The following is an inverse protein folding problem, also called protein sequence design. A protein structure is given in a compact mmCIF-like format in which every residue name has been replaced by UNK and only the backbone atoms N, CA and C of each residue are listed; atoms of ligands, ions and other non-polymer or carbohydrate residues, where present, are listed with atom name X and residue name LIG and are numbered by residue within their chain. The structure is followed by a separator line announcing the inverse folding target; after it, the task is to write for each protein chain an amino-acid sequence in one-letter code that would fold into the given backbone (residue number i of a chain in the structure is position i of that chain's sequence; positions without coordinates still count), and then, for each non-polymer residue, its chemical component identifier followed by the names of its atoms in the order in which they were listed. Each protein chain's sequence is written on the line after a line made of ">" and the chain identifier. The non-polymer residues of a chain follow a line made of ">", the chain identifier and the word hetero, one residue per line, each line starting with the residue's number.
data_IF_089120239982
#
_entry.id   IF_089120239982
#
_cell.length_a   1.000
_cell.length_b   1.000
_cell.length_c   1.000
_cell.angle_alpha   90.00
_cell.angle_beta   90.00
_cell.angle_gamma   90.00
#
_symmetry.space_group_name_H-M   'P 1'
#
loop_
_entity.id
_entity.type
_entity.pdbx_description
1 polymer ?
#
# COMPACT_ATOMS: atom_id res chain seq x y z
N UNK A 1 -11.29 10.18 -2.02
CA UNK A 1 -10.56 11.09 -1.69
C UNK A 1 -9.07 11.08 -1.28
N UNK A 2 -8.94 10.00 -0.46
CA UNK A 2 -7.60 9.37 0.25
C UNK A 2 -6.64 9.41 -0.89
N UNK A 3 -7.00 8.74 -2.28
CA UNK A 3 -5.82 8.79 -3.17
C UNK A 3 -5.72 9.94 -3.89
N UNK A 4 -6.28 10.41 -3.84
CA UNK A 4 -6.06 12.41 -4.36
C UNK A 4 -5.06 12.94 -3.41
N UNK A 5 -5.67 12.68 -2.00
CA UNK A 5 -4.57 13.58 -1.02
C UNK A 5 -3.07 12.93 -1.34
N UNK A 6 -2.89 11.26 -1.40
CA UNK A 6 -1.55 11.17 -1.55
C UNK A 6 -0.77 11.73 -3.12
N UNK A 7 -1.67 11.52 -3.35
CA UNK A 7 -1.21 11.93 -4.97
C UNK A 7 -0.48 13.87 -5.19
N UNK A 8 -1.66 14.53 -4.56
CA UNK A 8 -1.45 16.06 -4.20
C UNK A 8 -0.39 15.72 -3.41
N UNK A 9 0.25 15.59 -2.41
CA UNK A 9 0.94 15.00 -1.31
C UNK A 9 1.96 15.10 -2.06
N UNK A 10 2.57 14.02 -2.78
CA UNK A 10 3.27 13.72 -3.97
C UNK A 10 4.11 14.31 -4.71
N UNK A 11 3.08 14.97 -5.41
CA UNK A 11 3.05 16.49 -6.37
C UNK A 11 3.84 17.58 -6.14
N UNK A 12 3.14 18.05 -4.41
CA UNK A 12 3.93 18.90 -4.47
C UNK A 12 4.95 18.95 -4.20
N UNK A 13 5.99 20.35 -4.36
CA UNK A 13 7.16 21.12 -3.85
C UNK A 13 7.31 20.73 -2.79
N UNK A 14 8.78 20.20 -2.13
CA UNK A 14 9.26 20.34 -0.99
C UNK A 14 10.53 20.91 -1.08
N UNK A 15 11.25 21.39 -0.08
CA UNK A 15 12.33 22.41 -0.04
C UNK A 15 13.68 21.31 0.68
N UNK A 16 13.09 20.60 1.37
CA UNK A 16 13.85 19.81 2.21
C UNK A 16 13.71 17.99 1.68
N UNK A 17 12.26 17.28 3.00
CA UNK A 17 12.16 16.42 3.07
C UNK A 17 10.70 16.21 3.50
N UNK A 18 10.04 15.74 3.15
CA UNK A 18 8.10 15.37 3.48
C UNK A 18 8.39 14.42 3.60
N UNK A 19 7.31 14.22 4.85
CA UNK A 19 6.91 12.42 5.65
C UNK A 19 5.42 12.71 5.71
N UNK A 20 4.62 11.87 4.74
CA UNK A 20 3.41 11.67 4.84
C UNK A 20 3.04 10.43 5.90
N UNK A 21 2.48 10.17 6.87
CA UNK A 21 2.26 9.21 7.72
C UNK A 21 0.58 8.63 6.75
N UNK A 22 0.31 7.38 7.14
CA UNK A 22 -0.61 6.65 7.02
C UNK A 22 -1.17 5.64 7.94
N UNK A 23 -1.75 5.98 8.49
CA UNK A 23 -2.08 5.20 9.76
C UNK A 23 -3.77 4.67 9.53
N UNK A 24 -3.80 3.46 10.24
CA UNK A 24 -5.08 2.86 10.80
C UNK A 24 -4.95 2.16 10.50
N UNK A 25 -6.36 0.82 11.02
CA UNK A 25 -6.61 -0.52 11.74
C UNK A 25 -5.84 -1.32 10.58
N UNK A 26 -5.50 -3.00 10.69
CA UNK A 26 -5.02 -3.93 10.05
C UNK A 26 -5.76 -3.81 9.01
N UNK A 27 -5.63 -4.38 8.01
CA UNK A 27 -6.10 -4.99 6.71
C UNK A 27 -7.23 -3.75 5.76
N UNK A 28 -7.34 -2.49 6.74
CA UNK A 28 -7.51 -0.91 5.81
C UNK A 28 -7.18 -0.96 4.72
N UNK A 29 -6.37 -1.26 4.04
CA UNK A 29 -5.47 -1.27 2.39
C UNK A 29 -4.93 0.02 2.73
N UNK A 30 -3.71 0.55 3.75
CA UNK A 30 -3.24 1.58 3.85
C UNK A 30 -1.79 1.36 2.24
N UNK A 31 -1.39 0.20 2.40
CA UNK A 31 -0.51 -0.27 1.17
C UNK A 31 -0.82 -0.29 0.10
N UNK A 32 -2.06 -1.00 -0.36
CA UNK A 32 -2.81 -0.54 -1.50
C UNK A 32 -3.41 0.30 -1.74
N UNK A 33 -3.90 1.21 -1.46
CA UNK A 33 -4.06 3.14 -1.46
C UNK A 33 -2.49 3.38 -1.75
N UNK A 34 -1.65 3.44 -1.24
CA UNK A 34 -0.59 4.24 -1.65
C UNK A 34 0.68 3.45 -2.44
N UNK A 35 0.27 2.51 -3.18
CA UNK A 35 0.84 1.57 -4.48
C UNK A 35 -0.18 2.10 -5.52
N UNK A 36 -1.42 2.44 -5.39
CA UNK A 36 -2.23 2.92 -5.78
C UNK A 36 -2.12 4.05 -6.52
N UNK A 37 -1.84 4.77 -5.46
CA UNK A 37 -1.05 6.48 -5.91
C UNK A 37 0.00 6.51 -6.46
N UNK A 38 0.95 5.83 -6.21
CA UNK A 38 2.24 6.02 -6.76
C UNK A 38 2.47 5.16 -8.23
N UNK A 39 0.85 4.34 -8.74
CA UNK A 39 0.91 3.73 -9.96
C UNK A 39 0.63 4.88 -10.86
N UNK A 40 -0.17 5.94 -10.99
CA UNK A 40 -0.43 6.98 -11.36
C UNK A 40 0.62 7.87 -12.22
N UNK A 41 0.31 7.58 -13.41
CA UNK A 41 1.83 8.26 -14.65
C UNK A 41 2.22 9.28 -13.73
N UNK A 42 1.78 10.21 -13.71
CA UNK A 42 2.11 11.59 -13.57
C UNK A 42 2.80 11.51 -12.14
N UNK A 43 2.62 10.57 -11.04
CA UNK A 43 3.64 10.22 -9.84
C UNK A 43 4.70 9.58 -10.75
N UNK A 44 4.57 8.72 -11.27
CA UNK A 44 5.83 7.62 -11.60
C UNK A 44 6.89 9.02 -12.35
N UNK A 45 5.91 10.02 -13.37
CA UNK A 45 6.83 10.65 -14.14
C UNK A 45 7.99 11.68 -13.10
N UNK A 46 7.41 11.93 -11.83
CA UNK A 46 7.72 12.58 -10.70
C UNK A 46 8.87 12.27 -10.03
N UNK A 47 8.93 11.16 -10.15
CA UNK A 47 10.18 10.23 -9.10
C UNK A 47 10.40 9.63 -10.15
N UNK A 48 11.94 9.82 -9.95
CA UNK A 48 12.82 9.21 -11.29
C UNK A 48 12.70 7.48 -10.22
N UNK A 49 12.69 7.02 -8.91
CA UNK A 49 12.57 5.90 -8.24
C UNK A 49 11.64 5.69 -6.84
N UNK A 50 10.98 4.50 -7.17
CA UNK A 50 10.34 4.47 -6.06
C UNK A 50 10.78 3.26 -4.54
N UNK A 51 11.17 3.39 -4.03
CA UNK A 51 12.16 2.43 -2.88
C UNK A 51 11.11 2.09 -1.92
N UNK A 52 10.72 0.56 -1.54
CA UNK A 52 10.12 0.31 -0.75
C UNK A 52 11.34 -0.47 0.67
N UNK A 53 11.28 0.17 1.83
CA UNK A 53 11.97 -0.52 2.81
C UNK A 53 11.33 -1.23 4.08
N UNK A 54 11.40 -2.33 4.69
CA UNK A 54 11.06 -3.30 5.54
C UNK A 54 11.38 -2.77 6.97
N UNK A 55 10.90 -2.67 7.86
CA UNK A 55 11.21 -2.76 9.01
C UNK A 55 12.92 -3.40 9.51
N UNK A 56 12.96 -4.18 8.85
CA UNK A 56 14.42 -4.51 8.92
C UNK A 56 15.57 -3.79 7.91
N UNK A 57 15.56 -3.70 7.01
CA UNK A 57 15.88 -2.07 6.00
C UNK A 57 16.39 -1.09 6.85
N UNK A 58 15.11 -0.27 7.86
CA UNK A 58 15.38 0.96 8.53
C UNK A 58 16.18 0.27 9.54
N UNK A 59 16.25 -0.85 10.37
CA UNK A 59 16.86 -1.46 11.14
C UNK A 59 18.52 -1.29 10.50
N UNK A 60 18.52 -1.85 8.92
CA UNK A 60 19.75 -1.78 8.82
C UNK A 60 20.83 -0.50 8.35
N UNK A 61 19.69 0.46 8.14
CA UNK A 61 20.39 1.53 7.28
C UNK A 61 20.51 2.17 8.82
N UNK A 62 19.67 2.42 9.91
CA UNK A 62 19.65 3.10 11.16
C UNK A 62 21.03 2.52 11.92
N UNK A 63 21.51 1.87 11.83
CA UNK A 63 22.91 0.92 12.43
C UNK A 63 24.08 0.77 11.30
N UNK A 64 24.26 1.19 10.13
CA UNK A 64 24.87 1.49 9.46
C UNK A 64 26.31 2.00 9.22
N UNK A 65 27.46 2.16 9.42
CA UNK A 65 28.20 2.67 9.99
C UNK A 65 28.77 4.45 9.10
N UNK A 66 27.92 4.16 8.05
CA UNK A 66 27.71 5.69 6.95
C UNK A 66 25.83 5.39 6.12
N UNK A 67 25.56 5.79 6.72
CA UNK A 67 23.94 6.16 5.96
C UNK A 67 23.88 6.55 4.89
N UNK A 68 25.05 7.75 4.40
CA UNK A 68 25.06 8.30 3.42
C UNK A 68 25.70 7.45 2.24
N UNK A 69 27.06 6.75 2.30
CA UNK A 69 27.13 5.34 1.56
C UNK A 69 25.95 4.51 1.04
N UNK A 70 25.09 3.82 2.15
CA UNK A 70 23.97 2.97 2.37
C UNK A 70 23.18 3.76 1.18
N UNK A 71 22.97 5.13 1.01
CA UNK A 71 21.52 5.58 0.74
C UNK A 71 22.61 5.57 -0.98
N UNK A 72 23.81 6.12 -1.28
CA UNK A 72 24.44 6.38 -2.43
C UNK A 72 24.25 4.86 -3.45
N UNK A 73 24.33 3.27 -2.19
CA UNK A 73 24.30 2.06 -3.08
C UNK A 73 23.03 2.02 -3.38
N UNK A 74 21.79 2.78 -2.41
CA UNK A 74 20.35 2.56 -3.22
C UNK A 74 20.06 3.58 -4.03
N UNK A 75 21.08 4.54 -4.68
CA UNK A 75 21.46 5.44 -5.88
C UNK A 75 20.39 6.73 -4.99
N UNK A 76 20.30 7.02 -3.96
CA UNK A 76 19.54 8.29 -3.82
C UNK A 76 19.82 9.09 -3.79
N UNK A 77 21.70 9.42 -4.44
CA UNK A 77 21.97 10.63 -5.07
C UNK A 77 21.84 11.27 -5.89
N UNK A 78 21.07 11.03 -6.86
CA UNK A 78 20.47 11.92 -7.81
C UNK A 78 19.02 11.94 -7.92
N UNK A 79 18.22 12.90 -8.77
CA UNK A 79 17.11 12.93 -8.89
C UNK A 79 15.77 13.02 -7.66
N UNK A 80 14.82 13.03 -7.93
CA UNK A 80 13.21 12.79 -7.28
C UNK A 80 13.15 11.34 -6.65
N UNK A 81 12.75 11.19 -5.59
CA UNK A 81 12.72 9.39 -5.07
C UNK A 81 11.48 9.89 -4.09
N UNK A 82 11.00 8.67 -4.05
CA UNK A 82 9.62 8.83 -2.65
C UNK A 82 10.40 7.34 -1.91
N UNK A 83 10.48 7.26 -1.02
CA UNK A 83 10.50 6.20 -0.02
C UNK A 83 9.20 6.00 0.36
N UNK A 84 8.85 4.44 0.75
CA UNK A 84 7.63 4.28 1.32
C UNK A 84 8.32 2.64 2.19
N UNK A 85 7.65 2.92 3.38
CA UNK A 85 8.00 2.20 4.66
C UNK A 85 6.88 2.10 5.77
N UNK A 86 7.37 0.73 5.91
CA UNK A 86 6.02 -0.18 7.38
C UNK A 86 6.65 -0.37 8.61
N UNK A 87 6.05 0.60 9.25
CA UNK A 87 6.67 0.70 10.58
C UNK A 87 5.69 -0.53 11.50
N UNK A 88 5.81 -1.21 12.03
CA UNK A 88 5.17 -2.48 12.94
C UNK A 88 5.44 -2.13 14.37
N UNK A 89 6.33 -1.43 14.54
CA UNK A 89 6.89 -1.60 16.16
C UNK A 89 7.92 -0.34 16.74
N UNK A 90 7.57 0.05 18.04
CA UNK A 90 8.24 1.53 18.15
C UNK A 90 9.92 1.47 18.24
N UNK A 91 10.55 0.09 17.75
CA UNK A 91 11.89 0.14 17.66
C UNK A 91 12.20 0.95 16.20
N UNK A 92 11.61 0.20 14.92
CA UNK A 92 11.02 0.93 13.92
C UNK A 92 11.15 2.56 13.75
N UNK A 93 10.49 3.04 14.94
CA UNK A 93 10.43 4.34 15.08
C UNK A 93 11.30 5.47 15.19
N UNK A 94 12.34 4.65 16.49
CA UNK A 94 13.92 4.93 16.91
C UNK A 94 14.72 4.98 15.69
N UNK A 95 14.45 3.93 14.79
CA UNK A 95 15.41 3.48 14.14
C UNK A 95 15.02 4.58 12.85
N UNK A 96 13.84 4.77 12.45
CA UNK A 96 13.10 5.93 11.51
C UNK A 96 14.17 7.54 11.62
N UNK A 97 13.77 7.73 13.12
CA UNK A 97 14.29 9.00 13.40
C UNK A 97 15.69 9.49 13.15
N UNK A 98 16.88 7.84 13.30
CA UNK A 98 17.49 8.27 12.92
C UNK A 98 18.09 8.11 11.41
N UNK A 99 17.68 7.44 10.23
CA UNK A 99 17.31 7.75 8.84
C UNK A 99 16.50 9.38 8.72
N UNK A 100 15.96 9.71 9.11
CA UNK A 100 15.43 10.93 9.27
C UNK A 100 16.09 11.70 9.10
N UNK A 101 16.70 11.87 10.35
CA UNK A 101 17.58 12.70 10.76
C UNK A 101 19.34 13.34 9.77
N UNK A 102 19.42 11.99 8.87
CA UNK A 102 20.55 11.38 8.02
C UNK A 102 19.85 11.91 6.54
N UNK A 103 18.28 12.02 6.00
CA UNK A 103 17.99 12.14 4.89
C UNK A 103 17.23 13.39 4.67
N UNK A 104 17.07 14.51 6.21
CA UNK A 104 17.16 15.79 5.72
C UNK A 104 18.20 16.27 5.36
N UNK A 105 19.11 16.11 5.57
CA UNK A 105 20.14 17.03 5.05
C UNK A 105 20.66 16.56 3.70
N UNK A 106 20.26 15.77 2.97
CA UNK A 106 20.92 15.56 1.64
C UNK A 106 20.21 16.14 0.56
N UNK A 107 19.90 16.68 -0.68
CA UNK A 107 19.41 17.08 -1.79
C UNK A 107 18.34 17.36 -1.80
N UNK A 108 17.14 18.13 -2.64
CA UNK A 108 16.04 19.31 -2.76
C UNK A 108 14.94 17.42 -3.07
N UNK A 109 13.94 17.83 -2.56
CA UNK A 109 12.88 16.99 -3.10
C UNK A 109 12.44 15.72 -3.02
N UNK A 110 13.04 14.87 -2.16
CA UNK A 110 12.75 14.08 -1.28
C UNK A 110 11.23 13.98 -0.58
N UNK A 111 10.36 12.67 -1.09
CA UNK A 111 9.14 12.36 0.03
C UNK A 111 9.32 10.80 0.51
N UNK A 112 8.45 11.06 1.42
CA UNK A 112 8.63 9.55 2.47
C UNK A 112 7.07 9.35 2.49
N UNK A 113 6.57 8.42 2.99
CA UNK A 113 5.28 7.79 2.88
C UNK A 113 5.52 6.74 4.10
N UNK A 114 5.05 6.61 5.30
CA UNK A 114 5.32 5.66 6.32
C UNK A 114 3.97 5.13 6.93
N UNK A 115 4.01 3.75 6.23
CA UNK A 115 2.48 2.58 6.86
C UNK A 115 2.77 2.43 8.16
N UNK A 116 1.67 2.69 8.95
CA UNK A 116 1.54 1.91 10.28
C UNK A 116 0.38 1.55 10.86
N UNK A 117 -0.13 0.75 11.92
CA UNK A 117 -0.96 0.71 12.42
C UNK A 117 -1.40 1.52 13.85
N UNK A 118 0.09 1.68 14.00
CA UNK A 118 0.17 2.49 16.03
C UNK A 118 -0.30 4.09 15.54
N UNK A 119 -1.06 4.71 15.71
CA UNK A 119 -1.95 5.71 16.03
C UNK A 119 -0.21 7.18 16.29
N UNK A 120 0.64 6.41 17.38
CA UNK A 120 2.18 7.66 17.44
C UNK A 120 2.80 7.85 16.54
N UNK A 121 2.69 7.29 15.58
CA UNK A 121 3.68 7.72 13.61
C UNK A 121 2.98 8.55 13.50
N UNK A 122 1.88 8.87 14.04
CA UNK A 122 1.21 10.56 13.14
C UNK A 122 2.22 11.52 13.88
N UNK A 123 2.95 11.72 14.86
CA UNK A 123 4.04 12.66 15.27
C UNK A 123 5.30 12.16 14.32
N UNK A 124 5.52 11.96 13.83
CA UNK A 124 6.77 11.48 12.87
C UNK A 124 6.71 11.89 11.53
N UNK A 125 5.33 12.36 11.23
CA UNK A 125 5.18 13.10 9.91
C UNK A 125 5.40 14.64 9.87
N UNK A 126 5.78 15.37 8.97
CA UNK A 126 5.85 16.77 8.44
C UNK A 126 4.61 17.50 7.92
N UNK A 127 3.78 16.31 7.43
CA UNK A 127 2.27 16.86 7.24
C UNK A 127 1.42 15.99 8.13
N UNK A 128 0.13 16.29 7.80
CA UNK A 128 -0.61 15.81 8.62
C UNK A 128 -1.62 14.07 8.37
N UNK A 129 -1.07 13.66 9.55
CA UNK A 129 -1.34 12.05 9.22
C UNK A 129 -2.38 11.88 8.12
N UNK A 130 -2.79 10.65 7.23
CA UNK A 130 -3.87 10.62 6.51
C UNK A 130 -4.36 9.01 7.33
N UNK A 131 -5.47 8.80 7.77
CA UNK A 131 -6.05 8.02 8.72
C UNK A 131 -7.07 7.39 7.87
N UNK A 132 -6.49 6.00 7.21
CA UNK A 132 -7.69 4.82 7.18
C UNK A 132 -8.62 4.54 7.84
N UNK A 133 -9.78 4.66 7.88
CA UNK A 133 -10.39 3.81 8.50
C UNK A 133 -11.26 2.41 7.81
N UNK A 134 -11.88 1.55 8.07
CA UNK A 134 -12.92 0.70 7.50
C UNK A 134 -13.46 1.05 6.77
N UNK A 135 -14.13 0.62 5.49
CA UNK A 135 -15.18 1.43 4.61
C UNK A 135 -16.15 0.67 5.14
N UNK A 136 -17.28 1.23 4.88
CA UNK A 136 -18.68 1.00 5.16
C UNK A 136 -19.09 -0.46 4.96
N UNK A 137 -20.35 -1.03 5.76
CA UNK A 137 -20.51 -2.19 5.14
C UNK A 137 -21.52 -2.35 3.40
N UNK A 138 -21.88 -0.90 2.96
CA UNK A 138 -22.30 -0.74 1.74
C UNK A 138 -21.07 -1.01 0.65
N UNK A 139 -20.03 -0.15 1.03
CA UNK A 139 -19.05 -0.15 0.43
C UNK A 139 -17.94 -1.43 0.15
N UNK A 140 -18.01 -1.94 1.29
CA UNK A 140 -17.21 -3.66 1.45
C UNK A 140 -18.75 -4.52 1.11
N UNK A 141 -19.53 -4.21 0.64
CA UNK A 141 -20.55 -5.22 -0.06
C UNK A 141 -20.06 -5.01 -1.45
N UNK A 142 -20.76 -3.45 -2.13
CA UNK A 142 -19.78 -3.45 -3.11
C UNK A 142 -18.62 -4.29 -3.79
N UNK A 143 -17.37 -4.05 -3.24
CA UNK A 143 -16.10 -5.12 -3.33
C UNK A 143 -16.28 -6.58 -3.31
N UNK A 144 -17.07 -7.05 -2.42
CA UNK A 144 -17.09 -8.44 -2.00
C UNK A 144 -17.83 -8.90 -3.50
N UNK A 145 -19.07 -8.16 -3.87
CA UNK A 145 -19.56 -8.20 -5.02
C UNK A 145 -19.08 -8.21 -6.47
N UNK A 146 -18.06 -7.68 -6.60
CA UNK A 146 -17.01 -7.21 -7.41
C UNK A 146 -15.96 -8.51 -7.45
N UNK A 147 -15.68 -9.00 -6.67
CA UNK A 147 -14.69 -10.15 -6.32
C UNK A 147 -15.01 -11.40 -6.77
N UNK A 148 -16.43 -11.61 -5.49
CA UNK A 148 -16.89 -12.70 -6.05
C UNK A 148 -17.81 -13.07 -7.20
N UNK A 149 -18.42 -12.00 -7.92
CA UNK A 149 -19.76 -12.07 -8.82
C UNK A 149 -18.57 -11.84 -10.42
N UNK A 150 -17.64 -10.78 -10.33
CA UNK A 150 -16.94 -10.33 -11.21
C UNK A 150 -18.01 -9.29 -12.10
N UNK A 151 -18.36 -9.25 -12.86
CA UNK A 151 -19.24 -8.18 -14.00
C UNK A 151 -20.73 -9.13 -13.83
N UNK A 152 -20.79 -10.01 -13.59
CA UNK A 152 -21.50 -11.03 -13.19
C UNK A 152 -23.15 -10.47 -12.18
N UNK A 153 -24.11 -10.25 -12.09
CA UNK A 153 -25.02 -9.43 -11.29
C UNK A 153 -25.40 -10.55 -10.44
N UNK A 154 -25.49 -10.39 -9.09
CA UNK A 154 -25.64 -11.96 -8.43
C UNK A 154 -27.18 -11.37 -8.44
N UNK A 155 -28.29 -10.53 -8.79
CA UNK A 155 -29.78 -10.62 -8.74
C UNK A 155 -30.42 -11.19 -10.12
N UNK A 156 -29.52 -11.59 -11.16
CA UNK A 156 -29.79 -11.81 -12.62
C UNK A 156 -29.91 -13.37 -12.33
N UNK A 157 -29.57 -14.19 -11.28
CA UNK A 157 -29.44 -15.74 -11.55
C UNK A 157 -30.10 -16.46 -10.85
N UNK A 158 -29.96 -16.15 -8.60
CA UNK A 158 -30.65 -16.49 -8.25
C UNK A 158 -30.48 -15.56 -6.95
N UNK A 159 -31.97 -15.12 -6.02
CA UNK A 159 -32.48 -14.55 -5.03
C UNK A 159 -31.48 -15.11 -3.72
N UNK A 160 -31.54 -16.12 -3.53
CA UNK A 160 -30.78 -17.04 -2.79
C UNK A 160 -29.58 -16.92 -2.52
N UNK A 161 -28.47 -16.64 -3.72
CA UNK A 161 -26.81 -16.39 -3.81
C UNK A 161 -27.06 -15.45 -3.25
N UNK A 162 -27.76 -14.20 -3.96
CA UNK A 162 -27.72 -12.93 -2.80
C UNK A 162 -28.08 -12.71 -1.37
N UNK A 163 -28.69 -13.47 -1.03
CA UNK A 163 -28.48 -13.10 0.38
C UNK A 163 -27.96 -13.81 1.36
N UNK A 164 -27.38 -15.11 0.76
CA UNK A 164 -26.31 -15.90 1.58
C UNK A 164 -24.33 -15.09 1.08
N UNK A 165 -24.73 -14.57 0.26
CA UNK A 165 -23.41 -13.75 -0.15
C UNK A 165 -23.57 -11.86 0.40
N UNK A 166 -24.71 -11.36 1.06
CA UNK A 166 -24.66 -10.74 1.99
C UNK A 166 -24.39 -10.87 3.38
N UNK A 167 -24.43 -11.96 3.52
CA UNK A 167 -24.70 -12.76 4.81
C UNK A 167 -23.17 -12.92 5.13
N UNK A 168 -22.51 -13.55 4.21
CA UNK A 168 -21.28 -14.01 4.10
C UNK A 168 -20.16 -12.30 4.69
N UNK A 169 -20.81 -11.32 3.38
CA UNK A 169 -19.81 -10.20 3.25
C UNK A 169 -19.96 -9.72 4.58
N UNK A 170 -21.23 -9.52 5.89
CA UNK A 170 -21.33 -8.92 7.23
C UNK A 170 -20.44 -9.96 7.91
N UNK A 171 -20.03 -11.54 7.50
CA UNK A 171 -19.76 -11.66 8.77
C UNK A 171 -17.98 -11.53 8.59
N UNK A 172 -17.40 -11.52 7.39
CA UNK A 172 -16.20 -10.80 7.07
C UNK A 172 -15.91 -9.60 7.57
N UNK A 173 -16.99 -8.81 7.48
CA UNK A 173 -16.82 -6.95 7.52
C UNK A 173 -16.53 -6.97 9.22
N UNK A 174 -17.23 -7.43 9.58
CA UNK A 174 -17.21 -7.70 11.69
C UNK A 174 -16.55 -8.54 12.16
N UNK A 175 -15.89 -9.59 11.34
CA UNK A 175 -14.22 -10.40 11.86
C UNK A 175 -13.85 -9.15 11.51
N UNK A 176 -12.35 -9.12 12.42
CA UNK A 176 -11.02 -7.88 11.77
C UNK A 176 -10.40 -8.81 10.23
N UNK A 177 -10.73 -8.54 9.29
CA UNK A 177 -9.90 -8.01 8.08
C UNK A 177 -9.44 -9.08 6.87
N UNK A 178 -10.50 -10.19 6.76
CA UNK A 178 -10.22 -11.01 5.59
C UNK A 178 -10.08 -10.86 4.82
N UNK A 179 -11.26 -9.68 4.13
CA UNK A 179 -11.43 -9.61 2.88
C UNK A 179 -10.31 -8.95 1.67
N UNK A 180 -9.29 -7.95 2.49
CA UNK A 180 -8.49 -7.21 2.10
C UNK A 180 -7.36 -8.39 1.80
N UNK A 181 -7.33 -9.68 2.92
CA UNK A 181 -6.18 -10.26 2.85
C UNK A 181 -6.84 -11.32 1.59
N UNK A 182 -8.01 -11.45 0.91
CA UNK A 182 -8.81 -12.14 -0.28
C UNK A 182 -8.26 -11.13 -1.76
N UNK A 183 -8.39 -9.59 -1.26
CA UNK A 183 -7.81 -9.21 -2.31
C UNK A 183 -6.51 -9.27 -2.90
N UNK A 184 -5.42 -9.22 -1.94
CA UNK A 184 -4.32 -9.51 -1.97
C UNK A 184 -3.76 -10.98 -2.50
N UNK A 185 -4.74 -11.83 -2.26
CA UNK A 185 -4.23 -13.31 -2.31
C UNK A 185 -5.18 -13.33 -4.31
N UNK A 186 -5.68 -12.59 -3.84
CA UNK A 186 -6.60 -12.35 -5.64
C UNK A 186 -5.61 -11.62 -7.03
N UNK A 187 -4.72 -10.72 -6.28
CA UNK A 187 -3.56 -9.58 -6.88
C UNK A 187 -2.49 -10.38 -6.89
N UNK A 188 -1.81 -10.96 -5.85
CA UNK A 188 -0.43 -11.94 -5.87
C UNK A 188 -0.59 -13.17 -7.18
N UNK A 189 -2.15 -14.00 -7.04
CA UNK A 189 -2.43 -14.75 -7.61
C UNK A 189 -2.85 -14.63 -9.23
N UNK A 190 -3.13 -13.03 -9.10
CA UNK A 190 -3.27 -12.67 -10.71
C UNK A 190 -2.24 -12.57 -11.60
N UNK A 191 -0.79 -12.36 -11.00
CA UNK A 191 0.41 -12.34 -11.70
C UNK A 191 0.87 -13.70 -11.87
N UNK A 192 0.42 -14.96 -11.38
CA UNK A 192 0.47 -15.97 -11.39
C UNK A 192 -0.48 -16.92 -12.15
N UNK A 193 -1.33 -16.36 -12.22
CA UNK A 193 -3.13 -16.66 -13.24
C UNK A 193 -2.35 -16.48 -14.87
N UNK A 194 -2.19 -15.32 -14.69
CA UNK A 194 -1.34 -14.91 -16.53
C UNK A 194 -0.95 -16.00 -17.38
N UNK A 195 0.64 -17.00 -16.24
CA UNK A 195 1.01 -18.00 -17.03
C UNK A 195 -0.06 -19.07 -16.97
N UNK A 196 -0.77 -19.62 -15.50
CA UNK A 196 -1.28 -20.72 -15.70
C UNK A 196 -2.89 -20.76 -16.08
N UNK A 197 -3.43 -19.83 -17.03
CA UNK A 197 -4.57 -19.78 -17.87
C UNK A 197 -3.72 -20.45 -19.08
N UNK A 198 -3.00 -20.31 -19.25
CA UNK A 198 -2.35 -21.07 -20.31
C UNK A 198 -2.46 -22.39 -20.69
N UNK A 199 -1.91 -22.71 -19.23
CA UNK A 199 -1.92 -24.52 -18.89
C UNK A 199 -3.04 -24.93 -18.62
N UNK A 200 -4.23 -24.13 -18.17
CA UNK A 200 -5.54 -24.90 -18.17
C UNK A 200 -6.37 -24.85 -19.68
N UNK A 201 -6.11 -24.18 -20.17
CA UNK A 201 -6.15 -23.79 -21.91
C UNK A 201 -5.60 -25.09 -22.43
N UNK A 202 -4.66 -25.34 -22.83
CA UNK A 202 -3.77 -26.63 -22.96
C UNK A 202 -4.58 -28.07 -22.56
N UNK A 203 -4.58 -27.91 -21.51
CA UNK A 203 -5.45 -28.97 -20.42
C UNK A 203 -6.85 -29.59 -21.18
N UNK A 204 -7.70 -27.81 -21.27
CA UNK A 204 -8.77 -28.44 -22.26
C UNK A 204 -8.99 -28.88 -23.78
N UNK A 205 -7.61 -28.84 -24.23
CA UNK A 205 -7.26 -29.35 -25.03
C UNK A 205 -7.44 -31.00 -25.29
N UNK A 206 -7.15 -31.53 -24.61
CA UNK A 206 -6.57 -33.28 -24.34
C UNK A 206 -7.84 -33.85 -23.99
N UNK A 207 -9.38 -33.38 -23.66
CA UNK A 207 -10.07 -33.60 -23.31
C UNK A 207 -11.60 -33.38 -24.52
N UNK A 208 -11.63 -32.88 -25.78
CA UNK A 208 -12.63 -33.38 -26.26
C UNK A 208 -12.27 -34.32 -27.95
#
# INVERSE_FOLDING_TARGET
>A
MEKEHIIHFLLNPCSSLDVLPVIGWRYVGKKTLVEHACREEIVQQNFSRVLHLSSDDIKNLANGNTLDDSFRKLGLSDGRFLIVMELVNETDEVAWRKVYNSLRHLAIGRKVILISEMEQVSSLGTVQALTLTFVTQEEHWYLFRVLAFGSANPYDHHQDLSSIAKDIAREIHDSDGPLMLLCKQKYETSSMIQEDMEFLKTAEKLYV
#
